data_IF_710495867003
#
_entry.id   IF_710495867003
#
_cell.length_a   1.000
_cell.length_b   1.000
_cell.length_c   1.000
_cell.angle_alpha   90.00
_cell.angle_beta   90.00
_cell.angle_gamma   90.00
#
_symmetry.space_group_name_H-M   'P 1'
#
loop_
_entity.id
_entity.type
_entity.pdbx_description
1 polymer ?
#
# COMPACT_ATOMS: atom_id res chain seq x y z
N UNK A 1 -32.17 4.59 -30.94
CA UNK A 1 -32.07 4.05 -32.06
C UNK A 1 -31.52 2.99 -31.53
N UNK A 2 -32.09 2.00 -32.85
CA UNK A 2 -31.79 0.65 -33.10
C UNK A 2 -29.99 0.63 -33.94
N UNK A 3 -29.00 -0.19 -33.57
CA UNK A 3 -28.06 -0.37 -34.29
C UNK A 3 -27.99 -2.24 -34.67
N UNK A 4 -27.96 -2.52 -36.08
CA UNK A 4 -27.84 -4.06 -36.47
C UNK A 4 -27.03 -4.69 -36.54
N UNK A 5 -26.51 -5.69 -36.52
CA UNK A 5 -25.74 -6.52 -36.18
C UNK A 5 -25.88 -7.47 -38.21
N UNK A 6 -24.73 -7.09 -38.21
CA UNK A 6 -24.30 -7.46 -39.86
C UNK A 6 -23.12 -7.99 -39.24
N UNK A 7 -22.94 -9.76 -39.51
CA UNK A 7 -21.64 -10.42 -39.79
C UNK A 7 -21.34 -10.54 -41.32
N UNK A 8 -19.61 -10.91 -41.14
CA UNK A 8 -18.98 -10.59 -42.01
C UNK A 8 -17.57 -11.10 -41.03
N UNK A 9 -17.58 -12.33 -41.68
CA UNK A 9 -16.43 -13.41 -41.97
C UNK A 9 -15.10 -12.84 -42.31
N UNK A 10 -14.12 -12.80 -41.77
CA UNK A 10 -13.25 -11.88 -42.17
C UNK A 10 -11.53 -12.30 -40.97
N UNK A 11 -10.90 -12.79 -41.95
CA UNK A 11 -9.46 -13.81 -41.21
C UNK A 11 -8.81 -13.14 -40.21
N UNK A 12 -8.43 -13.57 -38.60
CA UNK A 12 -7.03 -14.05 -37.62
C UNK A 12 -6.46 -12.44 -38.10
N UNK A 13 -6.02 -12.27 -37.09
CA UNK A 13 -4.61 -11.72 -36.54
C UNK A 13 -4.76 -10.16 -36.19
N UNK A 14 -5.17 -9.58 -35.35
CA UNK A 14 -5.17 -8.49 -33.99
C UNK A 14 -5.20 -8.90 -32.97
N UNK A 15 -4.16 -8.02 -32.70
CA UNK A 15 -3.73 -7.62 -31.14
C UNK A 15 -4.95 -7.87 -30.62
N UNK A 16 -5.54 -8.82 -29.05
CA UNK A 16 -6.57 -8.17 -28.41
C UNK A 16 -6.38 -6.62 -28.00
N UNK A 17 -7.20 -5.53 -28.48
CA UNK A 17 -6.84 -4.39 -27.65
C UNK A 17 -7.69 -4.39 -26.56
N UNK A 18 -6.78 -3.97 -25.74
CA UNK A 18 -7.12 -3.87 -24.20
C UNK A 18 -8.07 -2.85 -24.43
N UNK A 19 -9.58 -3.24 -23.59
CA UNK A 19 -10.70 -2.27 -23.53
C UNK A 19 -10.91 -1.25 -22.41
N UNK A 20 -10.43 -0.17 -22.37
CA UNK A 20 -10.35 0.56 -21.07
C UNK A 20 -11.73 1.34 -21.60
N UNK A 21 -12.44 1.21 -20.50
CA UNK A 21 -13.53 2.19 -20.37
C UNK A 21 -13.98 2.74 -18.90
N UNK A 22 -13.81 4.19 -19.23
CA UNK A 22 -14.39 5.37 -18.13
C UNK A 22 -15.46 6.07 -18.40
N UNK A 23 -16.30 6.06 -16.97
CA UNK A 23 -17.83 6.89 -17.17
C UNK A 23 -17.61 7.48 -15.96
N UNK A 24 -17.97 8.89 -15.98
CA UNK A 24 -18.31 9.51 -14.72
C UNK A 24 -19.63 9.72 -14.41
N UNK A 25 -20.15 9.20 -13.57
CA UNK A 25 -21.35 9.60 -12.52
C UNK A 25 -21.83 10.85 -12.78
N UNK A 26 -23.22 11.11 -13.20
CA UNK A 26 -23.45 12.37 -13.33
C UNK A 26 -23.46 13.12 -11.66
N UNK A 27 -23.23 14.10 -11.34
CA UNK A 27 -23.33 14.87 -10.00
C UNK A 27 -24.89 14.88 -9.61
N UNK A 28 -25.26 14.06 -8.26
CA UNK A 28 -26.54 13.95 -8.37
C UNK A 28 -26.03 14.97 -6.75
N UNK A 29 -27.47 16.34 -6.78
CA UNK A 29 -27.15 17.09 -5.84
C UNK A 29 -28.11 16.50 -4.85
N UNK A 30 -28.21 15.41 -4.81
CA UNK A 30 -29.36 15.36 -3.66
C UNK A 30 -28.97 13.44 -3.03
N UNK A 31 -27.65 12.90 -3.91
CA UNK A 31 -27.60 11.63 -2.83
C UNK A 31 -26.22 12.18 -1.76
N UNK A 32 -27.36 11.08 -0.81
CA UNK A 32 -26.03 11.77 0.57
C UNK A 32 -24.93 10.12 0.26
N UNK A 33 -24.37 10.44 0.38
CA UNK A 33 -22.58 10.01 -0.01
C UNK A 33 -22.33 9.02 1.58
N UNK A 34 -22.03 7.87 1.67
CA UNK A 34 -21.58 6.97 2.67
C UNK A 34 -20.11 7.13 2.96
N UNK A 35 -18.88 6.96 3.98
CA UNK A 35 -18.10 6.63 3.70
C UNK A 35 -17.88 4.87 4.00
N UNK A 36 -17.08 4.32 3.17
CA UNK A 36 -16.85 2.92 2.80
C UNK A 36 -15.87 2.58 3.23
N UNK A 37 -14.68 3.38 3.74
CA UNK A 37 -13.46 2.89 3.99
C UNK A 37 -12.61 4.25 4.80
N UNK A 38 -11.42 4.13 5.28
CA UNK A 38 -11.07 5.28 5.88
C UNK A 38 -9.46 4.44 5.39
N UNK A 39 -8.44 5.27 5.15
CA UNK A 39 -7.20 4.65 4.67
C UNK A 39 -5.76 5.78 5.12
N UNK A 40 -5.45 6.17 5.80
CA UNK A 40 -4.70 7.14 6.31
C UNK A 40 -2.71 6.65 6.53
N UNK A 41 -2.37 7.65 6.28
CA UNK A 41 -0.79 7.92 6.51
C UNK A 41 -0.40 9.25 7.67
N UNK A 42 0.41 8.91 8.63
CA UNK A 42 0.50 10.06 9.66
C UNK A 42 2.35 10.20 9.97
N UNK A 43 2.65 11.00 9.13
CA UNK A 43 4.34 11.10 8.81
C UNK A 43 4.80 12.02 10.01
N UNK A 44 5.73 11.10 11.36
CA UNK A 44 6.36 11.58 12.21
C UNK A 44 7.39 12.88 12.09
N UNK A 45 8.14 13.08 11.44
CA UNK A 45 8.67 14.44 11.35
C UNK A 45 7.56 15.74 11.16
N UNK A 46 7.02 15.75 9.73
CA UNK A 46 6.52 16.72 9.74
C UNK A 46 4.62 17.05 10.14
N UNK A 47 4.16 15.58 11.09
CA UNK A 47 3.26 15.87 11.71
C UNK A 47 1.28 15.94 10.84
N UNK A 48 2.10 15.64 9.50
CA UNK A 48 1.33 15.52 7.97
C UNK A 48 0.50 14.22 8.44
N UNK A 49 -0.78 14.21 7.71
CA UNK A 49 -2.08 13.22 7.77
C UNK A 49 -2.51 13.22 6.06
N UNK A 50 -2.02 12.45 5.54
CA UNK A 50 -2.08 12.13 4.02
C UNK A 50 -3.00 10.78 3.65
N UNK A 51 -4.14 11.03 2.74
CA UNK A 51 -5.16 9.34 2.57
C UNK A 51 -3.90 9.00 1.45
N UNK A 52 -4.57 7.39 2.16
CA UNK A 52 -3.69 6.83 1.10
C UNK A 52 -4.84 5.74 0.45
N UNK A 53 -4.40 5.54 -1.02
CA UNK A 53 -5.46 4.70 -1.92
C UNK A 53 -5.79 3.19 -1.07
N UNK A 54 -7.01 2.39 -1.15
CA UNK A 54 -7.72 1.34 -0.62
C UNK A 54 -8.28 0.76 -1.09
N UNK A 55 -8.66 -0.30 -1.67
CA UNK A 55 -9.49 -1.17 -2.36
C UNK A 55 -10.37 -1.67 -1.63
N UNK A 56 -10.72 -0.91 -0.67
CA UNK A 56 -11.59 -2.09 0.56
C UNK A 56 -11.54 -3.18 0.72
N UNK A 57 -10.01 -3.29 0.78
CA UNK A 57 -9.35 -4.38 1.90
C UNK A 57 -8.45 -3.85 2.83
N UNK A 58 -8.57 -3.68 4.17
CA UNK A 58 -8.15 -3.38 5.66
C UNK A 58 -6.83 -4.13 5.68
N UNK A 59 -6.67 -5.34 5.38
CA UNK A 59 -5.35 -6.74 5.32
C UNK A 59 -3.93 -6.11 4.18
N UNK A 60 -4.71 -5.30 2.91
CA UNK A 60 -3.94 -4.46 1.95
C UNK A 60 -3.41 -3.27 2.09
N UNK A 61 -2.03 -2.81 2.09
CA UNK A 61 -1.44 -1.61 2.48
C UNK A 61 -1.18 -0.99 0.75
N UNK A 62 -1.71 0.06 0.60
CA UNK A 62 -1.45 0.60 -0.62
C UNK A 62 -0.78 1.76 -0.79
N UNK A 63 0.81 1.83 -0.86
CA UNK A 63 1.75 3.16 -0.81
C UNK A 63 2.52 3.01 -1.71
N UNK A 64 3.01 4.08 -2.63
CA UNK A 64 3.84 4.49 -3.36
C UNK A 64 3.17 3.94 -4.66
N UNK A 65 1.85 3.54 -4.53
CA UNK A 65 1.66 2.47 -5.50
C UNK A 65 1.35 1.19 -5.54
N UNK A 66 2.38 0.38 -4.60
CA UNK A 66 2.86 -0.70 -4.28
C UNK A 66 1.53 -1.53 -3.23
N UNK A 67 1.14 -2.78 -3.58
CA UNK A 67 -0.13 -3.46 -2.48
C UNK A 67 1.33 -4.55 -1.61
N UNK A 68 1.09 -4.05 -0.06
CA UNK A 68 2.05 -4.71 0.67
C UNK A 68 0.78 -5.76 1.53
N UNK A 69 0.92 -6.96 1.51
CA UNK A 69 -0.27 -7.85 2.79
C UNK A 69 0.37 -7.74 3.94
N UNK A 70 -0.46 -7.54 4.83
CA UNK A 70 -0.21 -6.88 5.82
C UNK A 70 -0.38 -8.60 7.25
N UNK A 71 -1.16 -9.50 6.24
CA UNK A 71 -1.11 -10.45 6.75
C UNK A 71 -0.41 -11.75 5.80
N UNK A 72 0.38 -13.05 7.07
CA UNK A 72 1.08 -13.94 6.37
C UNK A 72 0.28 -15.18 5.47
N UNK A 73 1.39 -15.45 3.94
CA UNK A 73 0.81 -16.23 2.89
C UNK A 73 -0.05 -17.31 3.29
N UNK A 74 0.69 -18.01 4.14
CA UNK A 74 -0.30 -18.83 5.12
C UNK A 74 -1.94 -19.07 5.07
N UNK A 75 -2.65 -18.00 5.25
CA UNK A 75 -3.44 -16.93 5.38
C UNK A 75 -4.48 -16.68 4.26
N UNK A 76 -4.38 -17.02 3.07
CA UNK A 76 -4.59 -16.84 2.02
C UNK A 76 -5.31 -18.19 1.54
N UNK A 77 -6.33 -18.44 2.11
CA UNK A 77 -7.01 -19.73 2.21
C UNK A 77 -8.46 -18.89 1.89
N UNK A 78 -8.59 -18.16 0.38
CA UNK A 78 -9.72 -17.72 -0.19
C UNK A 78 -10.64 -17.21 0.51
N UNK A 79 -10.52 -16.53 2.07
CA UNK A 79 -10.56 -15.72 2.85
C UNK A 79 -10.15 -15.02 3.63
N UNK A 80 -9.84 -13.44 2.92
CA UNK A 80 -8.70 -12.47 3.55
C UNK A 80 -9.13 -12.29 4.49
N UNK A 81 -10.17 -12.65 5.23
CA UNK A 81 -9.81 -12.30 6.86
C UNK A 81 -9.18 -13.33 7.74
N UNK A 82 -8.70 -13.07 9.00
CA UNK A 82 -8.48 -13.57 9.49
C UNK A 82 -9.37 -14.30 10.83
N UNK A 83 -9.23 -15.37 10.41
CA UNK A 83 -9.96 -16.92 11.03
C UNK A 83 -10.52 -16.73 12.23
N UNK A 84 -12.02 -16.26 12.01
CA UNK A 84 -13.00 -16.15 12.79
C UNK A 84 -12.63 -17.08 14.10
N UNK A 85 -11.95 -15.96 15.04
CA UNK A 85 -12.26 -16.87 16.94
C UNK A 85 -11.06 -17.30 17.10
N UNK A 86 -9.87 -17.65 16.30
CA UNK A 86 -8.37 -18.68 16.85
C UNK A 86 -7.48 -17.71 16.66
N UNK A 87 -6.85 -16.97 17.21
CA UNK A 87 -5.26 -16.21 16.98
C UNK A 87 -4.71 -17.81 16.78
N UNK A 88 -4.58 -17.71 15.30
CA UNK A 88 -3.86 -18.47 14.41
C UNK A 88 -2.40 -18.87 14.40
N UNK A 89 -1.86 -18.91 16.32
CA UNK A 89 -0.58 -18.87 16.11
C UNK A 89 0.11 -17.85 15.77
N UNK A 90 -0.57 -16.84 15.44
CA UNK A 90 0.22 -15.63 15.12
C UNK A 90 0.57 -14.40 16.31
N UNK A 91 1.71 -13.85 16.41
CA UNK A 91 1.79 -12.52 17.39
C UNK A 91 0.88 -11.73 17.70
N UNK A 92 0.52 -11.01 18.64
CA UNK A 92 -0.33 -9.79 18.67
C UNK A 92 -0.33 -8.75 17.61
N UNK A 93 1.13 -8.54 17.62
CA UNK A 93 1.64 -7.84 16.26
C UNK A 93 2.44 -8.45 15.37
N UNK A 94 2.93 -8.10 14.04
CA UNK A 94 3.52 -8.56 13.58
C UNK A 94 4.68 -7.56 12.90
N UNK A 95 5.56 -8.05 13.12
CA UNK A 95 6.43 -7.01 12.38
C UNK A 95 7.37 -7.94 11.00
N UNK A 96 7.48 -7.15 9.86
CA UNK A 96 7.97 -7.66 8.25
C UNK A 96 8.40 -6.95 7.56
N UNK A 97 9.45 -7.12 6.70
CA UNK A 97 10.45 -6.37 5.76
C UNK A 97 9.87 -6.65 4.18
N UNK A 98 9.25 -5.80 3.93
CA UNK A 98 8.57 -6.18 2.33
C UNK A 98 9.48 -5.53 1.21
N UNK A 99 9.99 -5.37 0.18
CA UNK A 99 10.72 -5.15 -1.26
C UNK A 99 10.12 -5.54 -2.46
N UNK A 100 9.68 -4.74 -2.97
CA UNK A 100 8.89 -4.99 -4.33
C UNK A 100 9.92 -6.14 -5.02
N UNK A 101 9.35 -6.95 -5.76
CA UNK A 101 9.54 -8.09 -6.88
C UNK A 101 10.41 -7.15 -7.61
N UNK A 102 9.63 -5.81 -8.59
CA UNK A 102 10.71 -5.25 -9.16
C UNK A 102 11.77 -4.69 -8.85
N UNK A 103 11.92 -4.18 -7.54
CA UNK A 103 13.42 -3.54 -6.86
C UNK A 103 14.32 -5.03 -6.71
N UNK A 104 14.16 -5.95 -6.66
CA UNK A 104 14.43 -6.94 -6.32
C UNK A 104 15.60 -7.51 -7.73
N UNK A 105 15.23 -7.36 -8.86
CA UNK A 105 15.31 -7.46 -9.82
C UNK A 105 16.58 -6.55 -10.54
N UNK A 106 16.36 -5.00 -9.78
CA UNK A 106 17.41 -4.51 -10.32
C UNK A 106 18.44 -4.19 -9.35
N UNK A 107 18.67 -4.88 -8.21
CA UNK A 107 19.24 -5.47 -7.47
C UNK A 107 20.38 -5.87 -7.65
N UNK A 108 19.70 -7.82 -8.71
CA UNK A 108 20.52 -8.26 -8.98
C UNK A 108 20.69 -8.15 -10.57
N UNK A 109 20.50 -6.81 -11.26
CA UNK A 109 20.81 -6.85 -12.59
C UNK A 109 22.19 -5.64 -12.49
N UNK A 110 22.82 -5.79 -11.56
CA UNK A 110 24.19 -4.98 -11.81
C UNK A 110 25.19 -5.31 -12.30
N UNK A 111 24.72 -6.10 -13.27
CA UNK A 111 25.96 -6.40 -14.37
C UNK A 111 25.06 -6.63 -15.69
N UNK A 112 24.59 -5.97 -16.35
CA UNK A 112 24.12 -5.51 -18.00
C UNK A 112 24.44 -4.51 -18.78
N UNK A 113 25.35 -4.36 -19.60
CA UNK A 113 25.46 -3.18 -20.50
C UNK A 113 24.78 -3.03 -21.61
N UNK A 114 25.40 -1.60 -21.47
CA UNK A 114 24.35 -0.83 -22.89
C UNK A 114 23.49 -1.33 -23.45
N UNK A 115 22.29 -0.95 -23.77
CA UNK A 115 21.33 -1.42 -24.20
C UNK A 115 19.96 -1.38 -24.16
N UNK A 116 18.75 -0.29 -24.73
CA UNK A 116 17.66 0.41 -24.37
C UNK A 116 16.72 -0.73 -23.91
N UNK A 117 15.92 -0.57 -23.25
CA UNK A 117 14.94 -1.15 -22.42
C UNK A 117 14.12 -0.31 -21.98
N UNK A 118 13.43 0.51 -21.63
CA UNK A 118 12.08 0.42 -22.84
C UNK A 118 10.77 -0.08 -21.40
N UNK A 119 9.97 0.65 -21.01
CA UNK A 119 8.70 0.86 -20.05
C UNK A 119 9.41 1.44 -18.63
N UNK A 120 9.42 2.58 -19.09
CA UNK A 120 8.73 3.45 -17.07
C UNK A 120 8.13 3.11 -17.20
N UNK A 121 7.36 2.16 -16.10
CA UNK A 121 6.37 2.21 -15.22
C UNK A 121 6.69 3.00 -13.46
N UNK A 122 6.09 4.68 -14.17
CA UNK A 122 5.77 5.29 -13.24
C UNK A 122 4.76 4.43 -12.20
N UNK A 123 5.45 3.95 -11.08
CA UNK A 123 5.09 3.61 -9.60
C UNK A 123 6.40 4.24 -9.25
N UNK A 124 6.57 4.80 -8.66
CA UNK A 124 8.29 5.36 -8.23
C UNK A 124 8.93 5.59 -9.25
N UNK A 125 9.84 7.15 -9.11
CA UNK A 125 10.73 7.29 -9.59
C UNK A 125 12.08 7.15 -8.58
N UNK A 126 12.35 5.94 -8.75
CA UNK A 126 13.62 5.13 -7.98
C UNK A 126 14.78 5.09 -8.94
N UNK A 127 15.67 6.00 -9.98
CA UNK A 127 16.54 6.19 -10.45
C UNK A 127 18.09 4.62 -9.83
N UNK A 128 17.23 3.93 -9.98
CA UNK A 128 18.17 2.32 -9.51
C UNK A 128 18.33 1.84 -8.35
N UNK A 129 16.92 2.63 -7.68
CA UNK A 129 17.18 2.31 -5.93
C UNK A 129 16.03 1.69 -5.57
N UNK A 130 16.44 0.45 -4.97
CA UNK A 130 15.85 -0.45 -4.48
C UNK A 130 15.35 0.21 -2.44
N UNK A 131 13.40 0.21 -2.95
CA UNK A 131 12.90 0.69 -1.54
C UNK A 131 12.51 -0.57 -0.53
N UNK A 132 12.82 -0.75 0.45
CA UNK A 132 12.56 -1.77 0.82
C UNK A 132 11.39 -0.58 2.29
N UNK A 133 10.49 -1.56 2.70
CA UNK A 133 9.42 -0.84 3.76
C UNK A 133 9.28 -2.06 4.94
N UNK A 134 9.78 -1.61 5.89
CA UNK A 134 9.72 -2.40 7.18
C UNK A 134 8.40 -1.90 7.88
N UNK A 135 7.64 -2.94 7.86
CA UNK A 135 5.88 -2.66 8.14
C UNK A 135 5.75 -3.50 9.82
N UNK A 136 4.94 -2.63 10.88
CA UNK A 136 4.91 -3.28 12.11
C UNK A 136 3.33 -3.32 12.11
N UNK A 137 2.21 -4.15 12.41
CA UNK A 137 1.05 -3.87 12.18
C UNK A 137 0.53 -4.52 13.12
N UNK A 138 -0.62 -4.08 14.02
CA UNK A 138 -1.70 -4.52 14.59
C UNK A 138 -2.91 -4.84 14.25
N UNK A 139 -4.00 -5.14 14.54
CA UNK A 139 -3.80 -6.44 15.27
C UNK A 139 -4.11 -7.89 14.94
N UNK A 140 -4.09 -8.92 15.52
CA UNK A 140 -4.17 -10.46 15.36
C UNK A 140 -5.97 -10.67 15.37
N UNK A 141 -6.25 -9.89 16.56
CA UNK A 141 -7.60 -9.95 16.28
C UNK A 141 -8.82 -8.71 15.99
N UNK A 142 -8.32 -8.40 14.62
CA UNK A 142 -8.84 -7.42 13.97
C UNK A 142 -9.01 -7.59 12.67
N UNK A 143 -9.87 -7.41 12.12
CA UNK A 143 -10.15 -8.34 10.94
C UNK A 143 -10.62 -7.35 9.82
N UNK A 144 -11.15 -6.19 10.00
CA UNK A 144 -12.06 -4.96 9.65
C UNK A 144 -11.12 -3.80 9.58
N UNK A 145 -10.04 -3.82 10.33
CA UNK A 145 -8.95 -2.44 10.72
C UNK A 145 -7.55 -3.15 11.17
N UNK A 146 -6.65 -2.25 10.43
CA UNK A 146 -5.20 -2.86 10.88
C UNK A 146 -4.16 -1.39 10.56
N UNK A 147 -3.22 -1.21 11.20
CA UNK A 147 -2.94 -0.35 11.81
C UNK A 147 -1.53 -0.42 12.64
N UNK A 148 -0.73 0.92 12.14
CA UNK A 148 0.77 0.53 12.47
C UNK A 148 1.93 1.40 12.74
N UNK A 149 3.33 1.01 12.51
CA UNK A 149 4.19 1.61 11.91
C UNK A 149 4.65 1.14 10.55
N UNK A 150 4.95 2.46 9.67
CA UNK A 150 5.41 2.06 8.12
C UNK A 150 6.85 3.04 8.05
N UNK A 151 8.18 2.43 8.15
CA UNK A 151 9.21 2.81 7.82
C UNK A 151 9.91 2.24 6.19
N UNK A 152 10.01 3.44 5.29
CA UNK A 152 10.44 3.42 4.21
C UNK A 152 12.10 3.52 4.50
N UNK A 153 12.78 2.72 3.71
CA UNK A 153 14.30 2.28 3.74
C UNK A 153 14.41 2.98 2.31
N UNK A 154 15.56 3.98 1.45
CA UNK A 154 15.90 3.56 0.28
C UNK A 154 17.69 3.13 0.34
N UNK A 155 17.47 2.49 -0.58
CA UNK A 155 19.03 1.76 -0.87
C UNK A 155 19.95 2.83 -1.75
N UNK A 156 21.44 3.01 -0.88
CA UNK A 156 21.81 3.59 -1.86
C UNK A 156 22.11 3.40 -3.61
N UNK A 157 21.96 4.30 -4.13
CA UNK A 157 22.40 4.62 -5.54
C UNK A 157 23.68 3.91 -5.61
N UNK A 158 23.63 2.24 -6.43
CA UNK A 158 25.53 2.04 -7.10
C UNK A 158 25.57 3.03 -7.92
N UNK A 159 26.30 4.27 -7.96
CA UNK A 159 26.94 5.19 -8.66
C UNK A 159 27.39 4.05 -9.68
N UNK A 160 27.08 3.55 -11.21
CA UNK A 160 28.05 3.36 -11.75
C UNK A 160 29.34 4.39 -11.86
N UNK A 161 30.69 3.93 -10.90
CA UNK A 161 31.92 4.05 -11.31
C UNK A 161 32.49 4.68 -13.02
N UNK A 162 32.04 5.90 -13.43
CA UNK A 162 32.42 6.26 -14.78
C UNK A 162 33.24 7.50 -13.76
N UNK A 163 34.44 7.60 -14.15
CA UNK A 163 35.44 8.14 -13.81
C UNK A 163 34.94 9.79 -14.16
N UNK A 164 35.16 10.77 -13.35
CA UNK A 164 34.74 12.16 -13.60
C UNK A 164 33.45 12.63 -13.28
N UNK A 165 32.80 12.69 -12.29
CA UNK A 165 32.27 13.61 -11.61
C UNK A 165 31.97 13.99 -10.03
N UNK A 166 32.06 15.01 -9.46
CA UNK A 166 32.76 15.21 -8.11
C UNK A 166 32.19 14.54 -7.48
N UNK A 167 32.82 13.86 -6.42
CA UNK A 167 32.69 13.18 -4.98
C UNK A 167 32.31 13.71 -3.86
N UNK A 168 30.76 14.16 -3.70
CA UNK A 168 30.34 14.80 -2.99
C UNK A 168 28.68 14.47 -2.42
N UNK A 169 27.68 13.90 -3.13
CA UNK A 169 26.64 13.41 -3.07
C UNK A 169 26.48 11.75 -2.46
N UNK A 170 27.61 11.61 -1.37
CA UNK A 170 27.42 10.02 -0.55
C UNK A 170 25.35 11.17 -0.01
N UNK A 171 24.54 10.34 -1.03
CA UNK A 171 22.83 10.36 -0.75
C UNK A 171 23.23 9.35 0.46
N UNK A 172 22.59 9.93 1.60
CA UNK A 172 22.32 9.31 3.37
C UNK A 172 21.32 8.71 3.00
N UNK A 173 21.05 7.40 3.73
CA UNK A 173 20.15 6.44 4.13
C UNK A 173 18.71 7.66 4.43
N UNK A 174 17.82 7.80 3.18
CA UNK A 174 16.33 8.82 3.59
C UNK A 174 16.01 7.36 4.45
N UNK A 175 15.58 7.57 5.60
CA UNK A 175 14.74 6.53 6.53
C UNK A 175 13.50 7.51 6.55
N UNK A 176 12.25 7.17 5.64
CA UNK A 176 11.24 8.10 6.38
C UNK A 176 10.23 7.06 7.43
N UNK A 177 9.86 7.33 8.46
CA UNK A 177 8.82 7.00 9.53
C UNK A 177 7.51 7.71 9.54
N UNK A 178 6.56 6.90 9.32
CA UNK A 178 5.21 7.10 9.80
C UNK A 178 4.70 5.84 10.55
N UNK A 179 3.33 6.34 10.41
CA UNK A 179 2.06 5.50 10.99
C UNK A 179 1.26 5.25 10.31
N UNK A 180 0.17 4.14 9.95
CA UNK A 180 -0.58 4.05 9.32
C UNK A 180 -2.15 3.54 9.87
N UNK A 181 -2.91 4.05 9.30
CA UNK A 181 -4.78 3.30 10.47
C UNK A 181 -5.19 2.97 8.65
N UNK A 182 -5.79 2.16 8.76
CA UNK A 182 -6.97 1.40 7.65
C UNK A 182 -8.00 0.39 7.70
N UNK A 183 -9.19 0.95 7.81
CA UNK A 183 -9.96 0.26 7.69
C UNK A 183 -11.37 -0.03 6.81
N UNK A 184 -12.37 -1.00 6.79
CA UNK A 184 -13.45 -1.23 6.70
C UNK A 184 -15.02 -0.93 6.83
N UNK A 185 -15.50 0.28 6.51
CA UNK A 185 -16.76 0.69 7.49
C UNK A 185 -17.88 -0.39 7.60
N UNK A 186 -18.56 -0.53 8.79
CA UNK A 186 -19.82 -0.97 8.77
C UNK A 186 -20.68 -0.29 8.16
N UNK A 187 -21.55 -0.68 7.15
CA UNK A 187 -22.98 0.16 6.29
C UNK A 187 -23.58 0.56 7.63
N UNK A 188 -24.06 2.11 7.38
CA UNK A 188 -24.81 2.98 8.06
C UNK A 188 -26.03 2.27 9.05
N UNK A 189 -26.53 1.37 7.94
CA UNK A 189 -27.89 0.64 8.69
C UNK A 189 -27.28 -0.52 9.48
N UNK A 190 -26.39 -1.10 9.67
CA UNK A 190 -25.57 -2.43 10.49
C UNK A 190 -25.35 -1.70 11.41
N UNK A 191 -24.72 -0.06 11.65
CA UNK A 191 -24.94 0.24 12.95
C UNK A 191 -25.53 -0.07 14.18
N UNK A 192 -24.89 -0.86 15.46
CA UNK A 192 -25.56 -1.31 16.78
C UNK A 192 -26.53 0.07 17.46
N UNK A 193 -28.02 -0.13 17.69
CA UNK A 193 -28.46 0.56 18.41
C UNK A 193 -28.00 0.75 19.58
N UNK A 194 -27.53 -0.35 20.50
CA UNK A 194 -27.49 -0.88 21.96
C UNK A 194 -26.85 0.04 22.62
N UNK A 195 -26.43 0.56 24.07
CA UNK A 195 -25.82 1.54 24.66
C UNK A 195 -25.25 1.03 25.34
N UNK A 196 -24.33 1.50 25.53
CA UNK A 196 -23.49 1.06 26.89
C UNK A 196 -21.74 0.00 26.61
N UNK A 197 -21.58 -0.04 24.83
CA UNK A 197 -20.49 -0.59 24.44
C UNK A 197 -19.44 -0.24 24.69
N UNK A 198 -18.06 -1.24 25.46
CA UNK A 198 -16.80 -1.21 25.37
C UNK A 198 -15.73 -1.60 24.62
N UNK A 199 -15.36 -0.87 24.53
CA UNK A 199 -14.20 -1.29 23.26
C UNK A 199 -12.60 -1.48 24.09
N UNK A 200 -12.16 -2.61 24.16
CA UNK A 200 -10.39 -2.82 24.09
C UNK A 200 -9.79 -2.62 23.28
N UNK A 201 -8.43 -2.11 22.89
CA UNK A 201 -7.23 -1.67 22.36
C UNK A 201 -6.23 -1.67 22.74
N UNK A 202 -5.07 -1.44 21.82
CA UNK A 202 -3.53 -0.44 21.85
C UNK A 202 -3.85 0.47 21.24
N UNK A 203 -2.57 1.11 20.69
CA UNK A 203 -2.12 2.13 19.77
C UNK A 203 -0.94 2.30 19.56
N UNK A 204 -0.14 2.98 18.86
CA UNK A 204 0.96 3.46 18.64
C UNK A 204 0.93 4.73 18.64
N UNK A 205 1.86 5.21 19.03
CA UNK A 205 1.97 7.04 20.04
C UNK A 205 3.41 7.17 19.49
N UNK A 206 3.72 8.44 19.12
CA UNK A 206 4.52 9.26 18.91
C UNK A 206 4.57 10.40 19.52
N UNK A 207 5.19 10.98 20.56
CA UNK A 207 4.49 12.65 21.04
C UNK A 207 6.51 13.12 20.99
N UNK A 208 6.88 13.52 21.15
CA UNK A 208 7.86 14.97 20.72
C UNK A 208 7.67 16.16 21.24
N UNK A 209 8.65 16.98 22.16
CA UNK A 209 9.15 17.93 22.78
C UNK A 209 10.32 18.70 23.05
N UNK A 210 10.67 18.11 24.03
CA UNK A 210 12.35 18.12 24.47
C UNK A 210 13.09 17.15 24.33
N UNK A 211 12.16 16.03 24.21
CA UNK A 211 12.24 14.42 24.48
C UNK A 211 11.32 13.98 23.65
N UNK A 212 11.80 12.75 22.69
CA UNK A 212 10.83 11.87 22.01
C UNK A 212 10.30 10.79 23.20
N UNK A 213 9.30 10.44 22.78
CA UNK A 213 8.25 9.09 23.73
C UNK A 213 7.49 8.70 22.49
N UNK A 214 8.05 7.27 22.38
CA UNK A 214 7.15 6.32 21.25
C UNK A 214 6.46 5.37 22.39
N UNK A 215 5.93 5.06 22.15
CA UNK A 215 4.81 3.62 22.37
C UNK A 215 3.74 2.80 21.64
N UNK A 216 3.81 1.33 21.96
CA UNK A 216 2.70 0.14 21.26
C UNK A 216 2.17 -0.46 22.52
#
# INVERSE_FOLDING_TARGET
DKAESGGGNGASGGTDAAASNGAAGTSSENSKLTTVLDAVELKLGDKEVQKLDNFSNAAQLVVDGIMIPLLPEASESGNNQANQGTNGGTAFTRKFDHTPESDKKDAQAGTQANGAQTASNTAGDTNGKTKTYEVEVCCSNLNYLKYGMLTRKNSKSAMQAGESSSQADAKTEQVGQSMFLQGERTDEKEIPSEQNIVYRGSWYGHIASSTSWSAM
#
